data_IF_545342572922
#
_entry.id   IF_545342572922
#
_cell.length_a   1.000
_cell.length_b   1.000
_cell.length_c   1.000
_cell.angle_alpha   90.00
_cell.angle_beta   90.00
_cell.angle_gamma   90.00
#
_symmetry.space_group_name_H-M   'P 1'
#
loop_
_entity.id
_entity.type
_entity.pdbx_description
1 polymer ?
#
# COMPACT_ATOMS: atom_id res chain seq x y z
N UNK A 1 -12.89 -7.49 7.85
CA UNK A 1 -13.30 -6.36 7.71
C UNK A 1 -13.04 -5.19 7.83
N UNK A 2 -12.58 -4.11 6.76
CA UNK A 2 -12.11 -3.20 7.72
C UNK A 2 -13.03 -2.21 6.85
N UNK A 3 -14.12 -1.64 7.19
CA UNK A 3 -14.81 -0.43 6.40
C UNK A 3 -15.44 0.58 6.79
N UNK A 4 -15.50 1.55 6.57
CA UNK A 4 -15.83 2.76 6.58
C UNK A 4 -15.32 3.80 7.49
N UNK A 5 -14.10 3.84 7.75
CA UNK A 5 -12.74 3.90 8.48
C UNK A 5 -12.41 5.24 7.76
N UNK A 6 -11.59 6.12 8.70
CA UNK A 6 -11.44 7.34 8.11
C UNK A 6 -9.49 7.14 9.00
N UNK A 7 -8.45 6.95 7.86
CA UNK A 7 -7.01 6.97 8.27
C UNK A 7 -6.57 8.39 7.78
N UNK A 8 -5.89 9.15 9.33
CA UNK A 8 -5.70 10.59 8.72
C UNK A 8 -4.38 10.58 9.55
N UNK A 9 -3.66 11.39 9.38
CA UNK A 9 -2.50 11.55 9.92
C UNK A 9 -1.32 10.55 10.50
N UNK A 10 -1.55 9.43 10.05
CA UNK A 10 -0.11 7.88 10.21
C UNK A 10 0.89 8.16 10.19
N UNK A 11 1.51 8.18 11.05
CA UNK A 11 3.35 8.12 10.84
C UNK A 11 3.54 6.77 10.66
N UNK A 12 2.95 5.54 10.25
CA UNK A 12 3.63 4.76 9.31
C UNK A 12 2.27 4.20 8.66
N UNK A 13 2.00 2.82 7.49
CA UNK A 13 1.20 2.93 7.00
C UNK A 13 -0.24 2.54 7.96
N UNK A 14 -1.14 2.99 6.71
CA UNK A 14 -2.41 3.34 6.87
C UNK A 14 -3.26 1.96 7.79
N UNK A 15 -2.89 1.28 6.81
CA UNK A 15 -3.24 -0.42 7.08
C UNK A 15 -1.88 -0.92 6.79
N UNK A 16 -1.29 -1.96 7.64
CA UNK A 16 0.24 -3.16 7.79
C UNK A 16 -0.46 -4.41 7.89
N UNK A 17 -0.72 -5.35 7.14
CA UNK A 17 -0.89 -6.57 7.00
C UNK A 17 0.55 -6.96 6.97
N UNK A 18 0.98 -7.60 8.19
CA UNK A 18 2.21 -8.60 8.16
C UNK A 18 1.64 -9.95 8.69
N UNK A 19 2.74 -10.64 9.29
CA UNK A 19 2.95 -12.01 9.83
C UNK A 19 4.53 -12.30 10.31
N UNK A 20 5.28 -12.35 11.10
CA UNK A 20 6.07 -12.61 11.35
C UNK A 20 6.63 -14.00 11.38
N UNK A 21 7.72 -14.78 11.17
CA UNK A 21 8.36 -16.30 11.18
C UNK A 21 10.05 -16.08 11.50
N UNK A 22 10.36 -15.17 11.63
CA UNK A 22 11.44 -14.92 12.24
C UNK A 22 11.94 -14.01 13.37
N UNK A 23 11.16 -12.71 13.53
CA UNK A 23 11.30 -11.81 15.02
C UNK A 23 10.74 -12.06 16.15
N UNK A 24 9.34 -11.33 15.60
CA UNK A 24 8.13 -11.36 16.34
C UNK A 24 7.38 -12.36 16.34
N UNK A 25 7.64 -13.44 15.68
CA UNK A 25 6.43 -14.99 15.76
C UNK A 25 4.78 -14.92 15.36
N UNK A 26 4.55 -13.53 15.11
CA UNK A 26 3.37 -13.25 14.64
C UNK A 26 2.49 -13.87 14.13
N UNK A 27 1.03 -13.76 14.26
CA UNK A 27 0.33 -14.72 13.79
C UNK A 27 0.27 -14.60 12.09
N UNK A 28 -0.25 -16.32 11.43
CA UNK A 28 0.26 -16.35 10.47
C UNK A 28 -0.94 -15.79 9.11
N UNK A 29 -0.78 -16.36 8.10
CA UNK A 29 -1.28 -15.33 6.94
C UNK A 29 -2.97 -15.40 6.71
N UNK A 30 -2.89 -14.02 6.35
CA UNK A 30 -4.81 -13.90 6.39
C UNK A 30 -5.21 -14.45 4.58
N UNK A 31 -6.64 -14.78 4.52
CA UNK A 31 -6.90 -15.97 3.77
C UNK A 31 -8.31 -15.30 3.07
N UNK A 32 -8.76 -14.38 3.73
CA UNK A 32 -9.87 -13.37 2.85
C UNK A 32 -10.19 -11.69 3.94
N UNK A 33 -9.15 -11.09 3.31
CA UNK A 33 -9.74 -9.89 3.71
C UNK A 33 -10.28 -8.74 2.54
N UNK A 34 -11.43 -8.00 3.01
CA UNK A 34 -12.08 -7.02 2.59
C UNK A 34 -11.98 -5.39 3.46
N UNK A 35 -10.86 -4.40 2.54
CA UNK A 35 -10.83 -3.27 2.72
C UNK A 35 -11.35 -2.57 1.90
N UNK A 36 -12.95 -2.08 2.03
CA UNK A 36 -13.89 -1.21 1.43
C UNK A 36 -14.22 0.23 2.38
N UNK A 37 -14.49 1.08 1.29
CA UNK A 37 -15.50 2.22 1.57
C UNK A 37 -14.47 3.63 2.73
N UNK A 38 -13.41 2.85 2.68
CA UNK A 38 -12.56 4.02 3.43
C UNK A 38 -12.07 5.11 2.85
N UNK A 39 -11.37 6.12 4.06
CA UNK A 39 -10.72 6.86 3.47
C UNK A 39 -9.38 7.29 3.99
N UNK A 40 -8.72 7.58 2.87
CA UNK A 40 -7.00 6.99 3.23
C UNK A 40 -6.95 8.79 3.11
N UNK A 41 -5.78 9.66 4.35
CA UNK A 41 -5.01 11.28 3.75
C UNK A 41 -3.41 10.20 4.20
N UNK A 42 -2.73 10.10 3.20
CA UNK A 42 -1.11 9.63 3.46
C UNK A 42 -0.46 10.90 3.06
N UNK A 43 0.13 11.72 3.88
CA UNK A 43 0.48 12.84 4.41
C UNK A 43 2.12 12.64 4.40
N UNK A 44 2.70 13.05 4.23
CA UNK A 44 4.29 13.53 4.49
C UNK A 44 4.67 13.49 5.61
N UNK A 45 4.30 13.05 6.93
CA UNK A 45 4.45 13.02 8.18
C UNK A 45 6.19 12.87 8.72
N UNK A 46 6.94 14.40 8.64
CA UNK A 46 8.31 14.34 9.34
C UNK A 46 9.16 13.35 8.31
N UNK A 47 10.65 13.29 8.71
CA UNK A 47 11.66 12.73 8.14
C UNK A 47 11.72 11.17 8.39
N UNK A 48 11.11 10.51 9.27
CA UNK A 48 11.30 9.06 9.19
C UNK A 48 12.11 8.51 8.64
N UNK A 49 13.30 7.29 9.41
CA UNK A 49 13.98 6.29 8.03
C UNK A 49 12.50 5.56 7.90
N UNK A 50 11.43 5.22 7.76
CA UNK A 50 10.71 4.23 7.36
C UNK A 50 9.67 4.31 6.14
N UNK A 51 8.96 3.91 5.22
CA UNK A 51 7.89 4.27 4.54
C UNK A 51 6.29 3.94 5.32
N UNK A 52 5.83 4.54 4.24
CA UNK A 52 4.17 5.47 4.68
C UNK A 52 3.16 4.91 3.50
N UNK A 53 3.01 3.88 3.24
CA UNK A 53 2.06 3.39 1.78
C UNK A 53 0.81 3.64 2.48
N UNK A 54 -0.15 4.01 2.06
CA UNK A 54 -2.10 3.86 1.80
C UNK A 54 -2.18 2.45 2.60
N UNK A 55 -1.89 1.19 1.70
CA UNK A 55 -1.40 -0.04 2.29
C UNK A 55 -0.28 -1.11 1.94
N UNK A 56 -0.20 -1.67 3.06
CA UNK A 56 1.10 -2.16 2.78
C UNK A 56 1.10 -3.78 3.24
N UNK A 57 1.37 -4.71 2.77
CA UNK A 57 1.54 -6.63 3.56
C UNK A 57 3.03 -6.73 2.94
N UNK A 58 3.06 -6.65 3.95
CA UNK A 58 4.83 -7.44 4.04
C UNK A 58 4.86 -8.17 5.12
N UNK A 59 4.95 -9.75 4.75
CA UNK A 59 5.34 -10.66 5.78
C UNK A 59 6.61 -10.96 6.13
N UNK A 60 7.02 -10.86 7.51
CA UNK A 60 8.99 -11.17 7.59
C UNK A 60 9.00 -12.54 7.69
N UNK A 61 9.52 -13.34 6.31
CA UNK A 61 10.03 -14.64 6.56
C UNK A 61 11.29 -15.17 6.77
N UNK A 62 11.15 -16.25 7.89
CA UNK A 62 12.53 -16.81 8.03
C UNK A 62 13.79 -16.74 6.80
N UNK A 63 15.07 -16.23 6.57
CA UNK A 63 15.72 -16.14 5.51
C UNK A 63 15.86 -14.96 4.86
N UNK A 64 14.38 -13.67 5.00
CA UNK A 64 13.98 -12.55 3.92
C UNK A 64 13.80 -12.81 3.07
N UNK A 65 13.44 -13.54 2.45
CA UNK A 65 12.90 -13.76 0.80
C UNK A 65 11.52 -14.40 1.43
N UNK A 66 10.89 -14.20 -0.11
CA UNK A 66 9.40 -14.55 -0.10
C UNK A 66 9.51 -15.76 -0.91
N UNK A 67 8.15 -16.81 -0.59
CA UNK A 67 8.78 -17.62 -1.55
C UNK A 67 7.83 -17.18 -2.24
N UNK A 68 8.20 -18.02 -3.80
CA UNK A 68 7.42 -18.29 -5.05
C UNK A 68 5.72 -17.59 -5.32
N UNK A 69 5.83 -16.85 -6.18
CA UNK A 69 3.98 -16.61 -6.26
C UNK A 69 2.90 -17.75 -6.36
N UNK A 70 3.56 -18.93 -6.43
CA UNK A 70 2.78 -19.95 -6.33
C UNK A 70 2.39 -20.37 -5.08
N UNK A 71 3.75 -19.78 -3.74
CA UNK A 71 3.10 -20.06 -2.97
C UNK A 71 3.10 -18.88 -1.75
N UNK A 72 2.29 -17.97 -2.52
CA UNK A 72 1.57 -16.87 -1.97
C UNK A 72 1.79 -16.72 -0.68
N UNK A 73 2.26 -16.40 0.37
CA UNK A 73 2.02 -16.38 2.12
C UNK A 73 0.42 -15.76 1.88
N UNK A 74 0.21 -14.64 1.62
CA UNK A 74 -1.23 -14.20 1.91
C UNK A 74 -2.16 -14.19 0.58
N UNK A 75 -3.43 -14.66 0.96
CA UNK A 75 -4.42 -14.51 0.06
C UNK A 75 -6.15 -13.72 0.27
N UNK A 76 -6.45 -13.60 -0.85
CA UNK A 76 -7.63 -13.13 -1.00
C UNK A 76 -7.98 -11.81 -0.35
N UNK A 77 -7.33 -10.82 -1.15
CA UNK A 77 -7.11 -9.56 -0.41
C UNK A 77 -8.07 -8.56 -1.38
N UNK A 78 -9.00 -8.08 -0.91
CA UNK A 78 -10.00 -7.10 -1.96
C UNK A 78 -10.38 -5.45 -1.41
N UNK A 79 -9.48 -5.18 -2.07
CA UNK A 79 -9.11 -2.87 -1.59
C UNK A 79 -10.29 -2.78 -2.35
N UNK A 80 -11.58 -2.21 -2.27
CA UNK A 80 -12.47 -1.34 -2.92
C UNK A 80 -13.29 -0.36 -2.56
N UNK A 81 -13.43 0.19 -3.49
CA UNK A 81 -14.07 1.78 -3.29
C UNK A 81 -13.77 2.63 -2.41
N UNK A 82 -12.36 2.75 -1.51
CA UNK A 82 -11.42 3.63 -0.89
C UNK A 82 -11.12 4.60 -2.06
N UNK A 83 -11.17 5.52 -1.21
CA UNK A 83 -10.76 7.20 -1.13
C UNK A 83 -9.19 7.64 -0.99
N UNK A 84 -8.24 7.45 -1.76
CA UNK A 84 -6.82 7.53 -1.22
C UNK A 84 -6.52 8.89 -1.59
N UNK A 85 -5.93 9.75 -0.69
CA UNK A 85 -5.59 10.94 -0.69
C UNK A 85 -3.94 10.73 -0.58
N UNK A 86 -3.33 11.03 -1.44
CA UNK A 86 -1.73 10.90 -1.62
C UNK A 86 -0.95 12.18 -1.62
N UNK A 87 -0.11 12.15 -0.88
CA UNK A 87 1.14 13.61 -0.85
C UNK A 87 2.03 12.78 -1.14
N UNK A 88 2.65 11.35 -0.75
CA UNK A 88 4.19 10.84 -0.62
C UNK A 88 3.55 9.21 -0.65
N UNK A 89 4.20 8.59 -1.43
CA UNK A 89 4.97 7.09 -0.87
C UNK A 89 3.92 6.69 -2.19
N UNK A 90 3.70 4.86 -2.18
CA UNK A 90 2.81 4.52 -2.54
C UNK A 90 1.23 4.20 -2.10
N UNK A 91 0.74 4.30 -3.27
CA UNK A 91 -0.98 3.90 -2.59
C UNK A 91 -0.91 2.04 -2.16
N UNK A 92 -0.20 1.33 -2.88
CA UNK A 92 -0.23 0.03 -2.36
C UNK A 92 1.11 -0.48 -2.47
N UNK A 93 1.78 -1.48 -0.92
CA UNK A 93 2.94 -1.95 -1.32
C UNK A 93 2.85 -3.12 -0.87
N UNK A 94 2.80 -4.21 -1.89
CA UNK A 94 2.31 -5.27 -1.70
C UNK A 94 3.19 -6.78 -1.94
N UNK A 95 3.49 -7.50 -0.82
CA UNK A 95 4.71 -8.86 -0.93
C UNK A 95 3.37 -9.73 -0.63
N UNK A 96 4.08 -10.52 -1.54
CA UNK A 96 3.26 -12.22 -1.27
C UNK A 96 2.17 -12.07 -1.13
N UNK A 97 1.05 -11.51 -1.89
CA UNK A 97 0.00 -12.05 -2.33
C UNK A 97 -0.86 -13.08 -3.32
N UNK A 98 -1.38 -14.03 -3.19
CA UNK A 98 -2.35 -14.35 -4.33
C UNK A 98 -3.84 -14.13 -3.88
N UNK A 99 -3.97 -13.80 -5.36
CA UNK A 99 -5.44 -13.32 -5.45
C UNK A 99 -5.97 -11.73 -4.78
N UNK A 100 -5.04 -10.92 -5.72
CA UNK A 100 -5.41 -8.98 -4.93
C UNK A 100 -6.78 -8.55 -6.14
N UNK A 101 -7.84 -7.78 -5.69
CA UNK A 101 -8.86 -7.03 -6.00
C UNK A 101 -8.46 -5.48 -5.65
N UNK A 102 -7.60 -4.55 -6.67
CA UNK A 102 -8.14 -3.26 -6.39
C UNK A 102 -8.98 -3.00 -7.33
N UNK A 103 -10.30 -2.48 -6.74
CA UNK A 103 -11.25 -2.23 -7.53
C UNK A 103 -12.17 -0.94 -7.38
N UNK A 104 -12.26 0.31 -8.26
CA UNK A 104 -13.15 0.91 -7.52
C UNK A 104 -12.83 2.06 -7.24
N UNK A 105 -11.53 2.18 -6.69
CA UNK A 105 -10.94 3.05 -6.10
C UNK A 105 -10.93 4.67 -6.30
N UNK A 106 -10.75 5.06 -5.81
CA UNK A 106 -10.52 6.88 -6.39
C UNK A 106 -8.89 7.22 -5.41
N UNK A 107 -8.01 7.46 -6.09
CA UNK A 107 -7.00 7.96 -5.94
C UNK A 107 -6.20 9.45 -6.83
N UNK A 108 -6.56 10.38 -5.59
CA UNK A 108 -6.55 12.04 -5.80
C UNK A 108 -4.80 12.72 -4.97
N UNK A 109 -4.68 13.83 -5.42
CA UNK A 109 -3.71 14.58 -4.90
C UNK A 109 -4.17 14.90 -3.40
N UNK A 110 -2.87 15.13 -2.58
CA UNK A 110 -3.29 15.23 -1.75
C UNK A 110 -2.46 16.48 -0.78
N UNK A 111 -3.08 17.81 -0.87
CA UNK A 111 -2.03 19.20 -0.44
C UNK A 111 -2.65 19.67 0.62
N UNK A 112 -2.13 18.89 2.08
CA UNK A 112 -2.53 19.54 3.05
C UNK A 112 -1.80 21.25 3.43
N UNK A 113 -2.55 21.80 4.42
CA UNK A 113 -2.27 23.12 4.30
C UNK A 113 -1.43 22.80 5.36
N UNK A 114 -0.27 23.11 4.96
CA UNK A 114 1.10 23.27 5.61
C UNK A 114 1.38 24.93 6.48
N UNK A 115 1.08 24.44 7.64
CA UNK A 115 1.34 26.06 8.80
C UNK A 115 3.08 25.98 9.01
N UNK A 116 3.47 26.93 8.22
CA UNK A 116 4.81 27.19 8.30
C UNK A 116 5.39 27.61 9.39
N UNK A 117 4.76 27.80 10.76
CA UNK A 117 5.43 27.33 12.31
C UNK A 117 5.71 26.06 12.91
N UNK A 118 5.38 25.31 12.07
CA UNK A 118 5.49 23.79 12.74
C UNK A 118 7.23 23.97 11.47
N UNK A 119 8.17 23.09 12.80
CA UNK A 119 9.86 23.16 12.38
C UNK A 119 9.99 22.39 11.55
N UNK A 120 11.26 23.64 10.34
CA UNK A 120 11.92 22.70 9.52
C UNK A 120 12.77 21.95 9.24
N UNK A 121 13.20 20.98 10.82
CA UNK A 121 13.57 19.77 11.30
C UNK A 121 12.89 18.46 10.36
N UNK A 122 11.76 19.05 10.24
CA UNK A 122 11.33 17.45 10.26
C UNK A 122 11.10 17.55 8.72
N UNK A 123 11.66 18.49 7.72
CA UNK A 123 11.23 18.12 5.95
C UNK A 123 12.11 17.31 5.67
N UNK A 124 11.93 16.44 4.84
CA UNK A 124 12.78 15.34 3.85
C UNK A 124 13.40 16.56 3.03
N UNK A 125 14.32 16.63 3.04
CA UNK A 125 15.51 17.80 1.95
C UNK A 125 15.41 17.27 0.79
N UNK A 126 15.36 15.81 0.08
CA UNK A 126 14.55 15.17 -0.84
C UNK A 126 13.49 14.97 -1.26
N UNK A 127 12.92 15.20 -2.20
CA UNK A 127 11.56 14.57 -2.71
C UNK A 127 12.15 13.06 -3.52
N UNK A 128 11.20 12.24 -2.97
CA UNK A 128 11.18 11.01 -3.52
C UNK A 128 10.22 10.38 -4.28
N UNK A 129 9.99 10.16 -5.55
CA UNK A 129 9.07 9.86 -5.95
C UNK A 129 8.81 8.40 -5.96
N UNK A 130 7.45 7.71 -4.94
CA UNK A 130 7.30 6.10 -5.20
C UNK A 130 6.51 5.45 -6.08
N UNK A 131 6.59 4.27 -7.00
CA UNK A 131 5.58 4.12 -7.74
C UNK A 131 4.47 4.20 -6.99
N UNK A 132 3.30 4.12 -7.64
CA UNK A 132 1.90 4.23 -7.10
C UNK A 132 1.38 3.03 -6.24
N UNK A 133 1.42 1.90 -7.63
CA UNK A 133 1.86 0.47 -6.63
C UNK A 133 3.16 -0.24 -6.84
N UNK A 134 3.23 -0.91 -5.90
CA UNK A 134 4.72 -2.02 -5.82
C UNK A 134 3.90 -3.32 -5.36
N UNK A 135 4.49 -4.72 -6.08
CA UNK A 135 4.16 -5.92 -6.15
C UNK A 135 5.54 -6.90 -6.49
N UNK A 136 5.44 -7.72 -4.94
CA UNK A 136 6.57 -8.66 -5.05
C UNK A 136 5.77 -9.69 -4.41
N UNK A 137 6.77 -10.33 -5.31
CA UNK A 137 6.02 -12.24 -5.05
C UNK A 137 4.60 -12.27 -5.11
N UNK A 138 3.77 -12.00 -5.93
CA UNK A 138 1.90 -11.72 -6.19
C UNK A 138 1.47 -12.52 -7.13
N UNK A 139 0.76 -12.75 -7.49
CA UNK A 139 -0.02 -14.26 -8.34
C UNK A 139 -1.72 -13.45 -7.89
N UNK A 140 -1.94 -13.54 -9.72
CA UNK A 140 -3.23 -12.79 -10.07
C UNK A 140 -3.89 -11.63 -9.40
N UNK A 141 -3.10 -10.25 -9.94
CA UNK A 141 -3.26 -9.18 -9.58
C UNK A 141 -4.00 -8.51 -10.22
N UNK A 142 -5.39 -8.06 -9.76
CA UNK A 142 -6.33 -7.08 -10.55
C UNK A 142 -6.48 -5.52 -10.08
N UNK A 143 -6.06 -4.64 -11.24
CA UNK A 143 -6.42 -3.55 -11.21
C UNK A 143 -7.22 -3.09 -11.85
N UNK A 144 -8.63 -2.74 -11.38
CA UNK A 144 -10.04 -2.18 -12.25
C UNK A 144 -10.95 -0.98 -11.95
N UNK A 145 -11.10 -0.53 -12.77
CA UNK A 145 -12.05 0.50 -12.89
C UNK A 145 -11.77 1.73 -11.70
N UNK A 146 -10.55 1.93 -11.42
CA UNK A 146 -9.87 3.33 -10.66
C UNK A 146 -9.87 4.34 -11.26
N UNK A 147 -10.10 5.36 -10.45
CA UNK A 147 -10.11 6.82 -11.09
C UNK A 147 -8.91 7.14 -10.55
N UNK A 148 -8.10 7.86 -10.96
CA UNK A 148 -6.67 8.77 -10.61
C UNK A 148 -7.09 10.05 -11.04
N UNK A 149 -7.08 10.76 -10.04
CA UNK A 149 -6.87 12.65 -10.34
C UNK A 149 -5.83 13.07 -11.31
N UNK A 150 -5.80 14.67 -11.39
CA UNK A 150 -5.37 15.69 -12.38
C UNK A 150 -4.10 15.29 -11.93
N UNK A 151 -2.54 14.68 -12.59
CA UNK A 151 -1.45 14.78 -12.57
C UNK A 151 -1.23 13.13 -11.70
N UNK A 152 -1.78 12.64 -10.99
CA UNK A 152 -1.05 11.25 -10.99
C UNK A 152 -1.38 10.12 -11.93
N UNK A 153 0.13 10.02 -12.15
CA UNK A 153 -0.31 8.91 -13.30
C UNK A 153 0.23 7.00 -12.25
N UNK A 154 -0.45 6.28 -12.73
CA UNK A 154 -0.30 4.85 -12.51
C UNK A 154 0.87 4.45 -13.20
N UNK A 155 1.95 4.24 -11.98
CA UNK A 155 3.16 3.80 -12.07
C UNK A 155 3.33 2.29 -11.59
N UNK A 156 3.59 1.14 -11.64
CA UNK A 156 4.14 0.11 -11.10
C UNK A 156 5.74 -0.24 -11.32
N UNK A 157 6.05 -0.69 -9.89
CA UNK A 157 7.19 -1.74 -9.53
C UNK A 157 6.45 -3.08 -9.31
N UNK A 158 7.29 -3.87 -10.75
CA UNK A 158 6.99 -5.26 -10.72
C UNK A 158 8.22 -6.32 -10.29
N UNK A 159 8.03 -7.42 -8.93
CA UNK A 159 9.35 -8.02 -8.49
C UNK A 159 8.78 -9.26 -8.61
N UNK A 160 9.27 -10.23 -9.37
CA UNK A 160 9.13 -11.64 -8.78
C UNK A 160 7.67 -12.11 -9.26
N UNK A 161 6.67 -11.76 -10.19
CA UNK A 161 5.30 -11.92 -10.22
C UNK A 161 5.17 -13.15 -11.41
N UNK A 162 3.88 -13.71 -10.91
CA UNK A 162 3.22 -14.64 -12.00
C UNK A 162 1.80 -13.74 -12.51
N UNK A 163 1.62 -13.97 -13.66
CA UNK A 163 0.34 -13.57 -14.89
C UNK A 163 -0.11 -12.22 -14.27
N UNK A 164 0.15 -10.95 -14.88
CA UNK A 164 -0.38 -9.88 -14.99
C UNK A 164 -1.69 -9.75 -16.32
N UNK A 165 -3.09 -9.59 -15.48
CA UNK A 165 -4.46 -9.23 -16.31
C UNK A 165 -4.37 -7.76 -15.89
N UNK A 166 -4.00 -6.79 -16.28
CA UNK A 166 -4.31 -5.60 -16.64
C UNK A 166 -4.92 -5.07 -17.71
N UNK A 167 -6.27 -5.30 -17.35
CA UNK A 167 -7.53 -4.22 -18.59
C UNK A 167 -6.49 -2.75 -19.30
N UNK A 168 -6.13 -2.53 -19.98
CA UNK A 168 -5.89 -1.34 -20.75
C UNK A 168 -6.94 0.09 -20.09
#
# INVERSE_FOLDING_TARGET
MIENNTFRHMAMDAIFISNDSQDWYESGPVRDVTIQSNTFYVAKVGNPGWRTAGIRVHPVTKGSQYPAPEQAIHQNIKIKHNKFYMEHESVLSIGSVNNLLFKNNMIERYQPELNASYYPTLMRKEERTYPTFEWNACKNVQVENNRFGEGIERTELVMNMSNIKTPK
#
